data_IF_093423566632
#
_entry.id   IF_093423566632
#
_cell.length_a   1.000
_cell.length_b   1.000
_cell.length_c   1.000
_cell.angle_alpha   90.00
_cell.angle_beta   90.00
_cell.angle_gamma   90.00
#
_symmetry.space_group_name_H-M   'P 1'
#
loop_
_entity.id
_entity.type
_entity.pdbx_description
1 polymer ?
#
# COMPACT_ATOMS: atom_id res chain seq x y z
N UNK A 1 -15.66 4.80 -9.32
CA UNK A 1 -14.99 5.77 -8.68
C UNK A 1 -14.02 4.72 -8.02
N UNK A 2 -12.77 5.02 -7.58
CA UNK A 2 -11.36 4.60 -6.50
C UNK A 2 -12.25 4.72 -5.19
N UNK A 3 -12.62 3.79 -4.12
CA UNK A 3 -13.00 4.22 -2.64
C UNK A 3 -11.70 3.08 -2.20
N UNK A 4 -11.62 3.32 -0.81
CA UNK A 4 -11.14 2.18 0.35
C UNK A 4 -11.68 1.01 0.05
N UNK A 5 -10.98 0.22 -0.12
CA UNK A 5 -11.33 -1.89 0.20
C UNK A 5 -11.80 -1.88 1.43
N UNK A 6 -13.07 -2.22 1.34
CA UNK A 6 -14.15 -2.36 2.89
C UNK A 6 -13.01 -3.05 3.78
N UNK A 7 -12.04 -4.38 3.37
CA UNK A 7 -11.45 -5.00 3.74
C UNK A 7 -10.20 -4.23 4.87
N UNK A 8 -9.82 -2.91 4.43
CA UNK A 8 -8.69 -2.49 4.65
C UNK A 8 -7.39 -3.12 3.91
N UNK A 9 -7.57 -3.89 3.23
CA UNK A 9 -6.17 -4.14 2.68
C UNK A 9 -6.21 -4.33 1.15
N UNK A 10 -5.16 -3.30 0.39
CA UNK A 10 -4.46 -2.92 -1.05
C UNK A 10 -3.68 -4.18 -1.03
N UNK A 11 -3.70 -4.64 -2.77
CA UNK A 11 -3.52 -5.82 -3.19
C UNK A 11 -2.34 -5.28 -4.14
N UNK A 12 -1.00 -5.28 -4.71
CA UNK A 12 -0.89 -4.84 -5.82
C UNK A 12 -0.06 -6.03 -5.95
N UNK A 13 -0.08 -6.36 -7.64
CA UNK A 13 0.66 -7.65 -8.13
C UNK A 13 1.59 -7.11 -9.51
N UNK A 14 2.03 -5.97 -9.76
CA UNK A 14 2.54 -5.30 -10.60
C UNK A 14 3.78 -5.33 -10.03
N UNK A 15 4.36 -5.92 -9.11
CA UNK A 15 6.06 -6.09 -8.43
C UNK A 15 6.47 -7.53 -9.25
N UNK A 16 7.79 -7.56 -9.21
CA UNK A 16 8.36 -8.67 -9.72
C UNK A 16 8.87 -9.67 -7.93
N UNK A 17 9.11 -10.75 -8.73
CA UNK A 17 9.73 -11.65 -7.20
C UNK A 17 11.50 -11.10 -7.54
N UNK A 18 12.41 -10.46 -8.16
CA UNK A 18 13.18 -9.44 -7.80
C UNK A 18 13.15 -8.05 -6.51
N UNK A 19 11.85 -7.66 -7.02
CA UNK A 19 11.40 -5.95 -6.64
C UNK A 19 11.39 -6.16 -4.67
N UNK A 20 12.95 -5.49 -4.07
CA UNK A 20 12.75 -5.43 -2.93
C UNK A 20 11.91 -4.21 -1.94
N UNK A 21 10.82 -4.40 -1.77
CA UNK A 21 9.81 -2.94 -1.11
C UNK A 21 10.42 -2.75 0.35
N UNK A 22 11.13 -2.00 0.23
CA UNK A 22 11.56 -0.64 1.50
C UNK A 22 10.72 -0.34 2.60
N UNK A 23 9.86 0.29 1.79
CA UNK A 23 9.04 0.98 2.72
C UNK A 23 7.42 1.05 2.06
N UNK A 24 6.52 1.65 2.58
CA UNK A 24 4.94 1.76 2.02
C UNK A 24 4.31 2.79 2.92
N UNK A 25 3.83 4.10 2.57
CA UNK A 25 3.52 4.80 3.17
C UNK A 25 1.89 5.68 2.61
N UNK A 26 1.02 6.06 3.16
CA UNK A 26 -0.14 7.14 2.47
C UNK A 26 1.22 8.00 2.59
N UNK A 27 0.62 8.79 0.72
CA UNK A 27 1.05 10.56 0.78
C UNK A 27 -0.04 10.83 1.74
N UNK A 28 0.97 12.18 2.54
CA UNK A 28 0.22 12.57 3.51
C UNK A 28 0.10 12.16 4.89
N UNK A 29 0.47 10.59 5.26
CA UNK A 29 0.13 9.88 6.46
C UNK A 29 1.36 9.07 6.54
N UNK A 30 1.24 8.42 7.72
CA UNK A 30 2.54 7.60 8.38
C UNK A 30 2.46 6.07 7.19
N UNK A 31 3.87 5.40 7.48
CA UNK A 31 4.12 4.38 7.18
C UNK A 31 3.53 3.33 7.26
N UNK A 32 2.83 1.98 6.47
CA UNK A 32 2.25 1.00 6.57
C UNK A 32 3.21 0.14 6.78
N UNK A 33 1.92 -0.81 7.52
CA UNK A 33 2.54 -2.39 7.71
C UNK A 33 2.15 -3.17 5.97
N UNK A 34 3.00 -3.69 5.68
CA UNK A 34 2.97 -4.61 4.50
C UNK A 34 3.40 -5.95 4.63
N UNK A 35 3.48 -6.77 3.64
CA UNK A 35 3.89 -7.69 3.39
C UNK A 35 3.97 -8.10 1.96
N UNK A 36 5.63 -8.29 1.76
CA UNK A 36 5.95 -8.38 0.18
C UNK A 36 5.86 -9.95 0.44
N UNK A 37 5.64 -11.06 -0.61
CA UNK A 37 5.95 -12.65 -1.42
C UNK A 37 5.39 -12.50 -2.85
N UNK A 38 6.35 -13.09 -3.25
CA UNK A 38 6.16 -13.89 -4.59
C UNK A 38 5.59 -12.64 -6.04
N UNK A 39 6.21 -11.86 -5.88
CA UNK A 39 5.82 -10.47 -6.40
C UNK A 39 4.47 -9.67 -6.55
N UNK A 40 3.82 -9.85 -5.33
CA UNK A 40 2.32 -9.61 -4.40
C UNK A 40 2.99 -8.76 -3.39
N UNK A 41 2.32 -7.34 -3.24
CA UNK A 41 2.83 -6.69 -2.57
C UNK A 41 1.33 -6.56 -1.72
N UNK A 42 1.09 -6.56 -0.66
CA UNK A 42 -0.36 -6.44 0.30
C UNK A 42 0.26 -5.64 1.99
N UNK A 43 -0.64 -4.26 1.54
CA UNK A 43 -0.52 -3.41 2.20
C UNK A 43 -1.94 -3.23 3.33
N UNK A 44 -1.79 -3.22 4.69
CA UNK A 44 -2.53 -2.92 6.21
C UNK A 44 -3.27 -1.28 5.83
N UNK A 45 -4.24 -0.54 5.16
CA UNK A 45 -4.90 0.19 5.43
C UNK A 45 -4.97 0.95 6.79
N UNK A 46 -5.20 2.08 7.38
CA UNK A 46 -5.39 2.42 9.09
C UNK A 46 -7.07 2.59 8.75
N UNK A 47 -8.18 2.50 9.75
CA UNK A 47 -9.51 2.94 9.75
C UNK A 47 -10.07 4.50 8.79
N UNK A 48 -9.32 5.48 9.64
CA UNK A 48 -8.59 6.79 9.08
C UNK A 48 -7.98 7.28 7.78
N UNK A 49 -8.04 7.54 6.81
CA UNK A 49 -6.92 7.67 6.05
C UNK A 49 -7.13 9.24 5.67
N UNK A 50 -6.16 10.09 5.54
CA UNK A 50 -5.47 11.12 5.92
C UNK A 50 -6.78 12.00 5.06
N UNK A 51 -7.53 11.88 3.53
CA UNK A 51 -8.45 12.51 3.06
C UNK A 51 -9.35 11.52 2.95
N UNK A 52 -10.48 12.11 2.60
CA UNK A 52 -11.94 11.54 2.09
C UNK A 52 -11.71 11.27 0.83
N UNK A 53 -11.24 11.94 -0.14
CA UNK A 53 -11.13 11.77 -1.47
C UNK A 53 -10.14 10.78 -2.15
N UNK A 54 -9.02 9.87 -2.87
CA UNK A 54 -8.08 9.36 -3.83
C UNK A 54 -7.22 9.28 -2.45
N UNK A 55 -6.74 8.48 -2.30
CA UNK A 55 -5.49 7.99 -1.20
C UNK A 55 -4.65 7.20 -2.21
N UNK A 56 -2.89 7.98 -1.87
CA UNK A 56 -2.27 7.13 -2.96
C UNK A 56 -1.22 6.27 -1.67
N UNK A 57 -0.39 5.32 -2.31
CA UNK A 57 0.71 4.48 -1.76
C UNK A 57 1.87 5.34 -2.42
N UNK A 58 2.96 6.00 -1.75
CA UNK A 58 4.51 5.84 -1.76
C UNK A 58 4.88 4.41 -1.46
N UNK A 59 5.65 3.67 -2.49
CA UNK A 59 6.19 2.41 -2.19
C UNK A 59 7.58 2.66 -2.63
N UNK A 60 8.32 2.78 -1.66
CA UNK A 60 10.04 2.65 -1.90
C UNK A 60 11.01 1.43 -2.05
N UNK A 61 11.56 1.28 -3.01
CA UNK A 61 12.42 0.09 -3.66
C UNK A 61 13.67 0.01 -3.14
N UNK A 62 14.25 -0.34 -2.48
CA UNK A 62 16.08 -0.56 -2.62
C UNK A 62 16.37 -0.72 -3.46
#
# INVERSE_FOLDING_TARGET
MLKAPDSRVAVMKCLTVADTVKSVRLLGGEPLPFHHAFGVLTVQLPQELPTAYTNCLAIELE
#
